data_IF_454382834317
#
_entry.id   IF_454382834317
#
_cell.length_a   1.000
_cell.length_b   1.000
_cell.length_c   1.000
_cell.angle_alpha   90.00
_cell.angle_beta   90.00
_cell.angle_gamma   90.00
#
_symmetry.space_group_name_H-M   'P 1'
#
loop_
_entity.id
_entity.type
_entity.pdbx_description
1 polymer ?
#
# COMPACT_ATOMS: atom_id res chain seq x y z
N UNK A 1 -13.62 -2.32 16.99
CA UNK A 1 -12.85 -2.77 15.90
C UNK A 1 -12.21 -1.62 15.33
N UNK A 2 -11.16 -1.19 15.29
CA UNK A 2 -10.63 -0.38 14.78
C UNK A 2 -10.25 -0.94 12.98
N UNK A 3 -11.00 -0.68 12.17
CA UNK A 3 -11.13 -0.78 10.99
C UNK A 3 -10.19 -0.53 10.32
N UNK A 4 -9.34 -1.16 8.98
CA UNK A 4 -8.34 -0.73 8.13
C UNK A 4 -9.11 -0.06 6.87
N UNK A 5 -8.51 1.45 6.83
CA UNK A 5 -9.33 1.62 5.47
C UNK A 5 -8.58 1.99 4.76
N UNK A 6 -8.06 1.87 3.21
CA UNK A 6 -7.10 2.35 2.27
C UNK A 6 -7.99 2.84 1.41
N UNK A 7 -7.25 4.25 1.01
CA UNK A 7 -8.29 5.30 0.51
C UNK A 7 -6.94 5.50 -0.94
N UNK A 8 -7.47 6.15 -1.73
CA UNK A 8 -6.70 6.44 -3.15
C UNK A 8 -7.28 8.21 -3.54
N UNK A 9 -6.64 8.57 -4.48
CA UNK A 9 -7.26 9.80 -5.34
C UNK A 9 -6.36 9.73 -6.71
N UNK A 10 -7.16 9.61 -7.51
CA UNK A 10 -6.61 10.21 -9.02
C UNK A 10 -6.81 11.66 -9.24
N UNK A 11 -5.54 11.96 -9.65
CA UNK A 11 -5.25 13.07 -10.41
C UNK A 11 -5.24 13.25 -11.46
N UNK A 12 -4.62 14.62 -12.24
CA UNK A 12 -4.78 14.55 -13.50
C UNK A 12 -3.80 13.61 -14.30
N UNK A 13 -3.99 13.42 -15.59
CA UNK A 13 -2.40 12.35 -16.07
C UNK A 13 -1.25 13.58 -16.55
N UNK A 14 -0.30 12.51 -15.84
CA UNK A 14 0.86 12.97 -15.84
C UNK A 14 1.89 13.07 -17.42
N UNK A 15 1.63 11.81 -17.88
CA UNK A 15 2.45 11.76 -18.75
C UNK A 15 1.23 10.58 -19.48
N UNK A 16 1.11 9.72 -20.93
CA UNK A 16 0.46 8.93 -21.36
C UNK A 16 0.43 7.78 -20.53
N UNK A 17 -0.21 7.20 -20.44
CA UNK A 17 -0.59 5.56 -19.56
C UNK A 17 -0.13 5.67 -17.90
N UNK A 18 0.34 6.73 -17.50
CA UNK A 18 0.94 7.20 -15.92
C UNK A 18 -0.06 8.51 -15.27
N UNK A 19 -0.60 7.51 -14.53
CA UNK A 19 -1.73 8.70 -13.79
C UNK A 19 -1.15 8.82 -12.43
N UNK A 20 -1.39 10.42 -12.34
CA UNK A 20 -1.53 10.66 -10.82
C UNK A 20 -2.10 10.45 -10.17
N UNK A 21 -1.51 10.38 -8.95
CA UNK A 21 -2.63 9.57 -7.72
C UNK A 21 -1.57 9.58 -6.20
N UNK A 22 -2.41 8.87 -5.37
CA UNK A 22 -1.75 9.05 -4.16
C UNK A 22 -2.51 8.33 -2.91
N UNK A 23 -1.56 7.95 -2.33
CA UNK A 23 -2.87 6.37 -1.47
C UNK A 23 -2.97 6.98 -0.02
N UNK A 24 -3.91 6.62 0.78
CA UNK A 24 -3.85 6.78 2.13
C UNK A 24 -4.16 5.40 2.92
N UNK A 25 -3.81 5.14 4.20
CA UNK A 25 -4.08 4.13 4.99
C UNK A 25 -4.12 4.84 6.18
N UNK A 26 -5.70 4.84 6.80
CA UNK A 26 -6.15 4.80 8.02
C UNK A 26 -6.22 3.14 8.76
N UNK A 27 -6.06 3.48 9.92
CA UNK A 27 -6.19 2.21 10.90
C UNK A 27 -6.49 2.87 12.18
N UNK A 28 -7.74 2.38 12.23
CA UNK A 28 -8.93 2.96 13.34
C UNK A 28 -8.87 4.82 13.28
N UNK A 29 -8.38 5.23 14.31
CA UNK A 29 -8.07 6.78 14.27
C UNK A 29 -6.81 6.77 13.61
N UNK A 30 -6.04 6.85 13.57
CA UNK A 30 -4.44 6.81 13.08
C UNK A 30 -4.06 6.37 11.37
N UNK A 31 -4.58 7.40 10.90
CA UNK A 31 -3.05 7.64 9.52
C UNK A 31 -1.80 7.61 9.30
N UNK A 32 -1.78 6.16 8.61
CA UNK A 32 -0.34 6.27 8.90
C UNK A 32 0.69 6.94 7.83
N UNK A 33 -0.42 7.38 6.76
CA UNK A 33 0.10 8.43 5.97
C UNK A 33 -0.16 9.78 6.21
N UNK A 34 0.00 10.35 7.43
CA UNK A 34 0.22 11.37 7.70
C UNK A 34 1.35 12.32 7.69
N UNK A 35 1.66 13.10 6.81
CA UNK A 35 2.63 13.92 6.46
C UNK A 35 1.95 15.13 6.36
N UNK A 36 2.93 16.06 7.02
CA UNK A 36 3.02 17.26 7.47
C UNK A 36 3.60 17.95 6.26
N UNK A 37 2.89 17.91 4.69
CA UNK A 37 3.18 18.99 3.52
C UNK A 37 2.71 19.70 3.79
N UNK A 38 3.52 20.87 3.84
CA UNK A 38 2.92 22.44 3.77
C UNK A 38 1.60 22.80 2.66
N UNK A 39 1.80 21.96 2.01
CA UNK A 39 -0.02 21.59 0.70
C UNK A 39 -1.03 21.30 1.64
N UNK A 40 -1.91 22.23 1.68
CA UNK A 40 -3.32 21.03 2.35
C UNK A 40 -4.04 20.57 1.86
N UNK A 41 -3.97 20.73 0.44
CA UNK A 41 -5.21 19.73 -0.30
C UNK A 41 -4.65 17.98 -0.67
N UNK A 42 -3.33 17.48 0.28
CA UNK A 42 -3.19 16.26 -0.24
C UNK A 42 -2.79 15.25 1.15
N UNK A 43 -3.32 16.62 2.57
CA UNK A 43 -2.77 15.87 4.18
C UNK A 43 -3.52 14.83 3.84
N UNK A 44 -2.13 13.68 4.63
CA UNK A 44 -2.83 12.24 4.90
C UNK A 44 -2.70 11.05 3.90
N UNK A 45 -2.13 12.00 2.64
CA UNK A 45 -1.85 10.89 1.38
C UNK A 45 -0.79 10.95 0.66
N UNK A 46 -0.16 9.95 0.56
CA UNK A 46 0.98 9.72 0.13
C UNK A 46 1.18 9.31 -1.57
N UNK A 47 2.29 9.30 -2.24
CA UNK A 47 2.59 8.60 -3.75
C UNK A 47 2.56 9.79 -5.10
N UNK A 48 2.61 8.85 -6.25
CA UNK A 48 2.48 10.10 -7.22
C UNK A 48 1.78 9.35 -8.10
N UNK A 49 2.25 8.17 -8.39
CA UNK A 49 1.64 7.40 -9.57
C UNK A 49 0.82 6.22 -9.03
N UNK A 50 -0.29 6.23 -9.10
CA UNK A 50 -1.20 5.61 -8.26
C UNK A 50 -1.18 4.17 -8.73
N UNK A 51 -1.17 3.66 -9.85
CA UNK A 51 -1.22 2.52 -10.56
C UNK A 51 0.18 1.44 -9.77
N UNK A 52 1.56 2.00 -9.68
CA UNK A 52 2.43 1.39 -9.30
C UNK A 52 2.24 1.28 -7.52
N UNK A 53 1.96 2.55 -6.90
CA UNK A 53 2.10 2.52 -5.65
C UNK A 53 0.62 1.32 -5.07
N UNK A 54 -0.22 1.32 -5.78
CA UNK A 54 -1.15 0.12 -5.68
C UNK A 54 -1.13 -1.24 -5.96
N UNK A 55 -0.02 -0.83 -7.24
CA UNK A 55 0.66 -2.55 -7.20
C UNK A 55 1.93 -2.85 -6.21
N UNK A 56 2.32 -1.82 -5.67
CA UNK A 56 3.21 -2.37 -4.82
C UNK A 56 2.96 -3.00 -3.37
N UNK A 57 1.62 -2.16 -2.84
CA UNK A 57 1.19 -2.94 -2.10
C UNK A 57 0.40 -4.26 -2.27
N UNK A 58 -0.20 -4.14 -3.56
CA UNK A 58 -0.69 -5.77 -3.86
C UNK A 58 -0.04 -6.86 -3.84
N UNK A 59 1.63 -6.30 -4.56
CA UNK A 59 2.32 -7.63 -4.58
C UNK A 59 2.90 -7.55 -2.86
N UNK A 60 2.61 -6.72 -1.92
CA UNK A 60 3.31 -7.04 -0.51
C UNK A 60 2.34 -8.07 0.18
N UNK A 61 1.10 -7.53 -0.18
CA UNK A 61 -0.23 -8.29 0.21
C UNK A 61 -0.03 -9.61 0.00
N UNK A 62 0.21 -10.09 -1.22
CA UNK A 62 0.32 -11.26 -1.89
C UNK A 62 1.43 -12.22 -1.14
N UNK A 63 2.64 -11.40 -1.19
CA UNK A 63 4.21 -11.89 -0.33
C UNK A 63 3.20 -12.62 1.38
N UNK A 64 3.01 -11.76 2.07
CA UNK A 64 2.11 -11.90 3.42
C UNK A 64 1.68 -13.06 2.89
N UNK A 65 0.31 -13.17 2.26
CA UNK A 65 -0.65 -14.22 2.42
C UNK A 65 0.02 -15.63 2.02
N UNK A 66 1.38 -15.29 1.22
CA UNK A 66 1.99 -16.64 1.05
C UNK A 66 2.99 -16.79 1.91
N UNK A 67 3.10 -16.59 2.92
CA UNK A 67 4.19 -16.90 4.25
C UNK A 67 4.89 -16.24 3.74
N UNK A 68 5.70 -15.69 2.86
CA UNK A 68 7.03 -15.04 2.46
C UNK A 68 8.00 -13.87 3.38
N UNK A 69 7.17 -13.66 4.07
CA UNK A 69 7.28 -12.56 4.65
C UNK A 69 8.42 -13.02 6.28
N UNK A 70 9.47 -13.09 6.10
CA UNK A 70 10.48 -13.26 7.24
C UNK A 70 11.15 -11.97 7.37
N UNK A 71 10.73 -11.23 6.86
CA UNK A 71 11.56 -9.55 7.48
C UNK A 71 10.36 -8.51 7.39
N UNK A 72 10.96 -7.78 7.51
CA UNK A 72 10.19 -6.74 7.04
C UNK A 72 10.07 -6.18 5.87
N UNK A 73 9.15 -5.75 4.30
CA UNK A 73 9.02 -5.20 3.12
C UNK A 73 9.02 -3.75 3.17
N UNK A 74 9.69 -3.40 1.92
CA UNK A 74 9.20 -2.03 2.50
C UNK A 74 8.53 -1.69 0.78
N UNK A 75 7.39 -0.72 1.07
CA UNK A 75 6.76 -0.31 -0.12
C UNK A 75 7.20 1.43 -0.48
N UNK A 76 8.21 1.60 -1.62
CA UNK A 76 8.49 2.98 -1.88
C UNK A 76 7.92 3.77 -2.60
N UNK A 77 7.60 4.49 -2.11
CA UNK A 77 6.79 5.85 -3.23
C UNK A 77 8.12 7.40 -3.11
N UNK A 78 7.79 8.07 -4.12
CA UNK A 78 9.21 9.11 -4.48
C UNK A 78 7.42 10.55 -4.81
N UNK A 79 7.70 11.59 -3.84
CA UNK A 79 7.13 12.36 -3.76
C UNK A 79 8.04 13.45 -4.22
N UNK A 80 8.56 14.64 -4.49
CA UNK A 80 9.11 15.99 -4.46
C UNK A 80 10.08 15.87 -3.97
N UNK A 81 11.14 14.50 -4.77
CA UNK A 81 12.57 14.21 -3.93
C UNK A 81 12.36 13.68 -2.37
N UNK A 82 11.44 13.53 -2.09
CA UNK A 82 11.59 12.77 -0.75
C UNK A 82 10.93 11.26 -1.10
N UNK A 83 11.62 10.23 -0.72
CA UNK A 83 11.47 8.87 -0.49
C UNK A 83 10.54 8.27 0.69
N UNK A 84 9.26 7.82 0.66
CA UNK A 84 8.28 7.33 1.54
C UNK A 84 8.59 6.12 1.03
N UNK A 85 8.20 5.02 2.53
CA UNK A 85 7.89 3.90 1.91
C UNK A 85 7.34 3.82 3.49
N UNK A 86 6.37 2.78 3.12
CA UNK A 86 5.55 1.90 4.25
C UNK A 86 6.23 0.74 4.03
N UNK A 87 5.87 0.50 5.69
CA UNK A 87 7.07 -0.56 6.12
C UNK A 87 5.68 -1.60 6.92
N UNK A 88 5.95 -2.86 5.89
CA UNK A 88 5.07 -3.86 7.00
C UNK A 88 5.95 -5.06 7.62
N UNK A 89 5.37 -5.07 9.07
CA UNK A 89 6.65 -6.25 10.22
C UNK A 89 5.46 -7.11 10.16
N UNK A 90 5.44 -8.78 10.29
CA UNK A 90 5.12 -9.28 10.75
C UNK A 90 5.29 -9.37 12.29
N UNK A 91 4.27 -9.50 13.15
CA UNK A 91 4.30 -9.33 14.34
C UNK A 91 3.65 -11.28 15.04
N UNK A 92 3.35 -11.86 14.37
CA UNK A 92 2.63 -13.01 14.22
C UNK A 92 2.06 -13.26 13.16
N UNK A 93 1.62 -14.46 13.12
CA UNK A 93 0.62 -15.46 12.27
C UNK A 93 -0.48 -15.23 11.65
N UNK A 94 -1.14 -14.05 12.32
CA UNK A 94 -2.02 -13.42 12.14
C UNK A 94 -2.20 -11.89 11.59
N UNK A 95 -0.95 -10.90 12.63
CA UNK A 95 -1.11 -9.78 12.48
C UNK A 95 0.59 -9.20 11.90
N UNK A 96 0.41 -7.95 11.46
CA UNK A 96 1.09 -7.22 10.94
C UNK A 96 1.02 -6.17 11.58
N UNK A 97 2.49 -5.39 11.46
CA UNK A 97 2.11 -3.71 11.89
C UNK A 97 3.04 -3.13 10.50
N UNK A 98 2.15 -1.92 10.03
CA UNK A 98 2.13 -1.68 8.90
C UNK A 98 2.26 0.30 9.84
N UNK A 99 3.92 0.66 9.16
CA UNK A 99 4.08 1.79 9.14
C UNK A 99 4.54 2.69 8.28
N UNK A 100 4.64 3.68 8.65
CA UNK A 100 5.15 4.55 7.08
C UNK A 100 6.61 5.13 8.20
N UNK A 101 8.28 5.52 7.19
CA UNK A 101 9.23 6.07 6.96
C UNK A 101 9.41 7.21 5.93
N UNK A 102 9.58 8.21 6.44
CA UNK A 102 10.20 9.06 5.74
C UNK A 102 11.76 9.36 4.86
N UNK A 103 12.32 9.18 3.77
CA UNK A 103 13.77 9.31 3.74
C UNK A 103 13.50 10.32 3.18
N UNK A 104 14.75 11.43 3.99
CA UNK A 104 15.33 12.24 3.37
C UNK A 104 16.60 12.50 3.12
N UNK A 105 17.01 13.51 1.80
CA UNK A 105 18.33 13.63 0.83
C UNK A 105 19.53 13.43 2.03
N UNK A 106 19.34 14.05 3.38
CA UNK A 106 20.56 13.87 4.02
C UNK A 106 21.28 13.03 4.66
N UNK A 107 22.36 12.17 4.61
CA UNK A 107 22.91 11.42 5.02
C UNK A 107 22.52 10.88 6.62
N UNK A 108 21.63 9.82 7.06
CA UNK A 108 21.47 9.60 8.44
C UNK A 108 21.77 8.02 8.01
N UNK A 109 22.38 7.32 9.11
CA UNK A 109 22.73 5.73 8.42
C UNK A 109 21.89 4.82 8.63
N UNK A 110 22.25 3.72 7.45
CA UNK A 110 22.09 2.68 6.87
C UNK A 110 21.08 1.80 7.98
N UNK A 111 21.10 1.52 8.83
CA UNK A 111 20.14 1.12 9.97
C UNK A 111 18.69 1.59 10.09
N UNK A 112 18.39 0.38 9.54
CA UNK A 112 17.09 0.57 9.64
C UNK A 112 16.12 0.57 11.26
N UNK A 113 14.92 1.19 11.52
CA UNK A 113 14.85 1.81 13.01
C UNK A 113 14.95 0.05 13.29
N UNK A 114 14.68 0.31 14.58
CA UNK A 114 14.57 -1.40 15.00
C UNK A 114 12.94 -1.24 15.11
N UNK A 115 11.90 -2.22 15.24
CA UNK A 115 10.78 -2.59 15.69
C UNK A 115 9.84 -1.92 16.27
N UNK A 116 10.72 -1.86 17.84
CA UNK A 116 10.46 -0.81 18.89
C UNK A 116 10.35 0.57 18.77
N UNK A 117 10.78 0.93 17.62
CA UNK A 117 11.22 2.33 16.87
C UNK A 117 10.31 3.26 15.76
N UNK A 118 9.08 2.14 15.71
CA UNK A 118 8.46 2.22 14.09
C UNK A 118 7.30 2.50 14.69
N UNK A 119 7.13 3.93 14.44
CA UNK A 119 5.77 4.64 14.68
C UNK A 119 4.86 3.53 13.98
N UNK A 120 4.31 2.48 14.01
CA UNK A 120 3.01 2.02 13.06
C UNK A 120 1.93 0.80 14.10
N UNK A 121 0.55 1.05 13.49
CA UNK A 121 -0.41 0.48 13.94
C UNK A 121 -0.38 -1.28 13.53
N UNK A 122 -0.49 -2.31 14.41
CA UNK A 122 -1.10 -3.58 14.30
C UNK A 122 -2.67 -4.02 13.87
N UNK A 123 -2.27 -4.58 12.28
CA UNK A 123 -3.42 -4.53 11.75
C UNK A 123 -3.78 -6.05 11.31
N UNK A 124 -4.87 -7.00 11.56
CA UNK A 124 -4.84 -8.41 11.16
C UNK A 124 -4.58 -8.38 9.44
N UNK A 125 -4.11 -9.20 9.44
CA UNK A 125 -3.73 -9.63 8.10
C UNK A 125 -4.50 -9.59 6.95
N UNK A 126 -5.53 -10.06 6.72
CA UNK A 126 -6.85 -10.38 6.31
C UNK A 126 -7.29 -9.04 6.04
N UNK A 127 -7.60 -8.41 7.53
CA UNK A 127 -8.50 -7.65 6.96
C UNK A 127 -7.63 -6.26 6.73
N UNK A 128 -6.43 -6.34 6.47
CA UNK A 128 -5.46 -5.48 5.66
C UNK A 128 -5.35 -5.62 4.44
N UNK A 129 -5.39 -6.91 4.29
CA UNK A 129 -5.04 -7.96 2.32
C UNK A 129 -6.37 -7.24 2.09
N UNK A 130 -7.66 -7.52 2.40
CA UNK A 130 -8.97 -7.23 2.03
C UNK A 130 -9.53 -5.47 1.63
N UNK A 131 -8.60 -4.71 2.49
CA UNK A 131 -8.63 -3.56 2.30
C UNK A 131 -8.45 -3.23 0.65
N UNK A 132 -6.78 -4.00 0.92
CA UNK A 132 -5.66 -3.70 -0.67
C UNK A 132 -6.57 -3.95 -1.81
N UNK A 133 -7.35 -5.70 -1.42
CA UNK A 133 -7.39 -5.70 -2.87
C UNK A 133 -8.91 -5.17 -3.15
N UNK A 134 -9.54 -4.78 -2.06
CA UNK A 134 -10.87 -4.36 -2.82
C UNK A 134 -10.43 -2.81 -2.95
N UNK A 135 -9.80 -2.42 -2.61
CA UNK A 135 -9.13 -0.76 -3.27
C UNK A 135 -8.78 -1.04 -4.71
N UNK A 136 -7.93 -1.72 -4.96
CA UNK A 136 -7.31 -2.07 -6.03
C UNK A 136 -8.09 -2.34 -7.14
N UNK A 137 -9.53 -3.63 -7.04
CA UNK A 137 -10.63 -3.36 -7.44
C UNK A 137 -11.15 -2.10 -8.29
N UNK A 138 -11.61 -1.51 -7.12
CA UNK A 138 -12.10 0.06 -7.46
C UNK A 138 -11.40 1.01 -8.22
N UNK A 139 -10.25 1.17 -8.08
CA UNK A 139 -8.94 1.35 -8.53
C UNK A 139 -9.12 1.11 -10.47
N UNK A 140 -9.35 -0.78 -10.27
CA UNK A 140 -9.38 -1.17 -11.98
C UNK A 140 -10.71 -0.70 -12.47
N UNK A 141 -11.50 -0.45 -12.00
CA UNK A 141 -13.16 -0.62 -12.18
C UNK A 141 -13.24 1.21 -12.69
N UNK A 142 -12.84 1.92 -11.71
CA UNK A 142 -12.28 3.42 -12.31
C UNK A 142 -12.05 3.96 -13.43
N UNK A 143 -10.62 3.10 -13.75
CA UNK A 143 -10.18 3.15 -15.15
C UNK A 143 -10.79 2.69 -16.48
N UNK A 144 -11.57 1.37 -16.22
CA UNK A 144 -12.49 1.07 -17.15
C UNK A 144 -13.41 1.80 -17.36
N UNK A 145 -13.95 2.22 -16.27
CA UNK A 145 -15.06 3.59 -16.97
C UNK A 145 -14.67 4.60 -16.93
N UNK A 146 -14.06 5.40 -17.10
CA UNK A 146 -12.99 6.66 -17.35
C UNK A 146 -12.72 6.71 -18.27
N UNK A 147 -12.24 5.50 -18.66
CA UNK A 147 -11.52 5.12 -20.10
C UNK A 147 -9.43 5.92 -19.61
N UNK A 148 -9.24 5.73 -18.73
CA UNK A 148 -7.96 6.25 -18.40
C UNK A 148 -6.69 6.13 -19.23
N UNK A 149 -6.16 6.48 -19.69
CA UNK A 149 -5.11 5.92 -20.57
C UNK A 149 -4.24 5.06 -19.28
N UNK A 150 -4.15 4.22 -19.41
CA UNK A 150 -3.01 2.81 -18.78
C UNK A 150 -2.72 2.12 -20.09
N UNK A 151 -1.52 1.39 -19.41
CA UNK A 151 -1.21 0.25 -20.45
C UNK A 151 -2.27 -1.08 -20.06
N UNK A 152 -2.66 -1.66 -20.73
CA UNK A 152 -4.04 -2.43 -20.99
C UNK A 152 -2.83 -3.72 -20.06
N UNK A 153 -1.90 -4.04 -20.96
CA UNK A 153 -1.35 -4.84 -20.11
C UNK A 153 -0.85 -4.88 -18.47
N UNK A 154 -0.50 -3.81 -18.10
CA UNK A 154 0.03 -3.53 -16.78
C UNK A 154 -1.64 -3.98 -16.01
N UNK A 155 -2.89 -3.00 -16.41
CA UNK A 155 -4.06 -3.33 -16.25
C UNK A 155 -4.96 -4.92 -15.91
N UNK A 156 -4.03 -5.64 -17.22
CA UNK A 156 -4.28 -6.53 -16.39
C UNK A 156 -3.26 -7.84 -15.47
N UNK A 157 -2.48 -7.52 -16.08
CA UNK A 157 -1.60 -8.22 -14.36
C UNK A 157 -2.06 -7.96 -12.71
N UNK A 158 -2.14 -6.37 -12.87
CA UNK A 158 -2.73 -6.22 -11.87
C UNK A 158 -4.28 -6.69 -11.67
N UNK A 159 -4.75 -7.19 -12.42
CA UNK A 159 -6.03 -7.68 -12.07
C UNK A 159 -5.91 -9.39 -11.48
N UNK A 160 -5.15 -9.73 -12.49
CA UNK A 160 -4.64 -11.20 -12.18
C UNK A 160 -4.32 -11.31 -10.62
N UNK A 161 -3.10 -10.45 -10.15
CA UNK A 161 -2.79 -10.48 -9.08
C UNK A 161 -3.97 -10.13 -7.80
N UNK A 162 -4.57 -9.36 -8.19
CA UNK A 162 -5.30 -8.90 -7.43
C UNK A 162 -6.83 -10.13 -6.78
N UNK A 163 -7.29 -10.44 -7.94
CA UNK A 163 -7.72 -12.10 -8.56
C UNK A 163 -7.00 -13.09 -7.10
N UNK A 164 -5.51 -13.06 -7.32
CA UNK A 164 -4.71 -14.14 -6.59
C UNK A 164 -5.21 -14.00 -5.11
N UNK A 165 -4.82 -12.26 -4.75
CA UNK A 165 -5.05 -12.14 -3.34
C UNK A 165 -6.27 -12.27 -2.86
N UNK A 166 -7.57 -11.44 -3.35
CA UNK A 166 -8.66 -12.10 -2.80
C UNK A 166 -9.24 -13.28 -3.11
N UNK A 167 -8.66 -14.51 -3.63
CA UNK A 167 -8.55 -15.58 -3.44
C UNK A 167 -7.74 -16.46 -1.93
N UNK A 168 -6.99 -15.83 -1.85
CA UNK A 168 -6.16 -16.36 -1.12
C UNK A 168 -6.71 -15.72 0.58
N UNK A 169 -7.58 -14.11 0.61
CA UNK A 169 -7.99 -14.22 1.92
C UNK A 169 -9.01 -15.14 1.74
N UNK A 170 -9.92 -15.02 0.96
CA UNK A 170 -11.31 -16.12 1.37
C UNK A 170 -11.16 -17.41 1.60
N UNK A 171 -9.55 -17.72 0.86
CA UNK A 171 -9.69 -19.33 1.61
C UNK A 171 -8.94 -19.85 2.85
N UNK A 172 -9.20 -18.51 3.59
CA UNK A 172 -7.91 -18.52 4.90
C UNK A 172 -8.21 -19.42 6.02
N UNK A 173 -8.06 -20.68 5.88
CA UNK A 173 -7.74 -21.81 7.14
C UNK A 173 -7.45 -23.27 6.51
N UNK A 174 -6.58 -22.81 5.83
CA UNK A 174 -5.72 -24.52 4.90
C UNK A 174 -4.33 -25.00 5.47
N UNK A 175 -3.39 -24.28 5.64
CA UNK A 175 -2.15 -25.02 5.26
C UNK A 175 -1.53 -24.13 6.84
N UNK A 176 -1.78 -24.83 7.98
CA UNK A 176 -0.66 -24.83 8.94
C UNK A 176 -1.10 -25.94 9.29
N UNK A 177 -0.73 -27.33 8.83
CA UNK A 177 -0.68 -28.65 9.66
C UNK A 177 0.45 -29.19 9.80
#
# INVERSE_FOLDING_TARGET
MSGVEVKYIVNDPVHQSQLAGSIRIDIGQITITDIDFESSEKQGFIGFYIHRDLYFLLNVCLDIKKGKLDVYEETSSEIESTILKIIHEPLNRSHIRVALRQWGKTDYDDDLPSPETATGCPVLIDEYCEEVYTTVERFLEECEEKGLDTDESLLKSIRDDCNELKQLVHEGNGVLG
#
